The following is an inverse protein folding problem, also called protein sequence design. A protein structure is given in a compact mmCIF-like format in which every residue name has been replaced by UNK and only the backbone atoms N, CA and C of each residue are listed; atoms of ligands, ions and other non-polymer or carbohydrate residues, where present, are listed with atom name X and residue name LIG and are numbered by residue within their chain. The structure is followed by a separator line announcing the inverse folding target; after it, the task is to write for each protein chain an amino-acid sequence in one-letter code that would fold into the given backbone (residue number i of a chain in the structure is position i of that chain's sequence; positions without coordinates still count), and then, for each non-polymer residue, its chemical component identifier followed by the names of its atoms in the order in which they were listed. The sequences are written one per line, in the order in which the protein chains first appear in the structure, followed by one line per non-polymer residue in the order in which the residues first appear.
data_IF_669932119032
#
_entry.id   IF_669932119032
#
_cell.length_a   1.000
_cell.length_b   1.000
_cell.length_c   1.000
_cell.angle_alpha   90.00
_cell.angle_beta   90.00
_cell.angle_gamma   90.00
#
_symmetry.space_group_name_H-M   'P 1'
#
loop_
_entity.id
_entity.type
_entity.pdbx_description
1 polymer ?
#
# COMPACT_ATOMS: atom_id res chain seq x y z
N UNK A 1 -27.12 33.16 6.24
CA UNK A 1 -26.12 32.78 6.62
C UNK A 1 -25.85 31.07 6.63
N UNK A 2 -25.64 30.65 5.11
CA UNK A 2 -25.37 29.04 5.91
C UNK A 2 -24.24 28.96 4.05
N UNK A 3 -23.39 28.58 4.95
CA UNK A 3 -21.67 28.48 3.56
C UNK A 3 -21.44 26.98 3.33
N UNK A 4 -21.62 26.83 2.14
CA UNK A 4 -21.38 25.82 1.07
C UNK A 4 -19.86 24.93 1.84
N UNK A 5 -20.39 24.27 2.84
CA UNK A 5 -19.10 22.71 3.29
C UNK A 5 -19.10 21.63 2.53
N UNK A 6 -19.34 21.57 1.64
CA UNK A 6 -19.87 19.82 0.65
C UNK A 6 -18.29 19.73 0.19
N UNK A 7 -17.39 20.61 -0.58
CA UNK A 7 -16.49 20.66 -1.62
C UNK A 7 -14.95 20.39 -0.96
N UNK A 8 -15.34 21.06 -0.03
CA UNK A 8 -13.60 20.56 0.87
C UNK A 8 -13.32 19.23 1.94
N UNK A 9 -14.50 18.73 1.98
CA UNK A 9 -14.75 17.62 2.72
C UNK A 9 -14.57 16.03 1.67
N UNK A 10 -14.24 16.50 0.55
CA UNK A 10 -14.05 15.38 -0.66
C UNK A 10 -12.31 15.23 -0.52
N UNK A 11 -11.71 16.51 -0.98
CA UNK A 11 -10.26 16.84 -1.08
C UNK A 11 -9.64 16.48 0.53
N UNK A 12 -10.02 16.22 1.88
CA UNK A 12 -9.68 16.36 2.91
C UNK A 12 -9.42 14.78 3.08
N UNK A 13 -10.58 13.84 2.57
CA UNK A 13 -10.99 12.35 3.03
C UNK A 13 -9.85 11.70 1.92
N UNK A 14 -9.67 12.25 0.17
CA UNK A 14 -8.67 11.96 0.06
C UNK A 14 -7.07 12.06 -0.28
N UNK A 15 -6.85 13.26 0.86
CA UNK A 15 -5.62 13.72 1.65
C UNK A 15 -5.22 12.42 2.58
N UNK A 16 -6.24 12.24 3.67
CA UNK A 16 -6.92 11.16 4.52
C UNK A 16 -6.12 9.56 3.79
N UNK A 17 -6.55 9.39 2.86
CA UNK A 17 -6.90 8.31 2.34
C UNK A 17 -5.74 8.25 1.55
N UNK A 18 -4.84 9.20 0.58
CA UNK A 18 -3.46 9.09 0.65
C UNK A 18 -2.63 9.01 1.54
N UNK A 19 -2.87 9.86 2.50
CA UNK A 19 -1.76 9.84 3.84
C UNK A 19 -1.55 8.19 4.37
N UNK A 20 -2.46 7.69 4.25
CA UNK A 20 -2.92 6.00 4.65
C UNK A 20 -2.05 5.32 4.10
N UNK A 21 -2.40 5.29 2.21
CA UNK A 21 -1.33 4.89 1.51
C UNK A 21 0.04 5.05 1.64
N UNK A 22 0.61 6.53 1.59
CA UNK A 22 1.52 6.84 1.58
C UNK A 22 2.19 6.20 3.26
N UNK A 23 1.82 6.37 4.23
CA UNK A 23 2.60 5.39 5.74
C UNK A 23 2.75 3.81 5.22
N UNK A 24 1.41 3.22 4.86
CA UNK A 24 1.88 1.69 4.32
C UNK A 24 2.92 0.96 3.50
N UNK A 25 3.00 2.44 2.23
CA UNK A 25 4.26 2.26 1.62
C UNK A 25 5.61 2.61 2.33
N UNK A 26 5.53 3.82 3.00
CA UNK A 26 7.08 4.07 3.55
C UNK A 26 7.33 2.90 5.04
N UNK A 27 6.32 2.55 6.10
CA UNK A 27 6.24 0.60 6.11
C UNK A 27 6.91 -0.63 5.34
N UNK A 28 6.17 -0.23 4.09
CA UNK A 28 6.56 -1.34 3.30
C UNK A 28 8.06 -1.54 2.66
N UNK A 29 8.45 -0.32 2.48
CA UNK A 29 9.82 0.19 2.00
C UNK A 29 10.76 -0.10 3.13
N UNK A 30 10.44 0.69 4.36
CA UNK A 30 11.51 0.29 5.17
C UNK A 30 11.95 -1.04 6.09
N UNK A 31 10.52 -2.12 6.13
CA UNK A 31 10.56 -3.21 6.31
C UNK A 31 11.47 -4.25 4.89
N UNK A 32 10.92 -3.40 3.61
CA UNK A 32 12.26 -4.18 2.58
C UNK A 32 13.86 -3.94 2.83
N UNK A 33 13.72 -2.41 2.83
CA UNK A 33 15.19 -2.08 3.26
C UNK A 33 15.98 -2.69 4.51
N UNK A 34 15.13 -3.16 5.83
CA UNK A 34 15.42 -3.59 6.72
C UNK A 34 16.24 -5.09 6.67
N UNK A 35 15.10 -5.65 5.96
CA UNK A 35 15.59 -7.50 5.57
C UNK A 35 16.52 -7.61 4.85
N UNK A 36 16.41 -6.79 3.57
CA UNK A 36 18.03 -6.84 2.58
C UNK A 36 19.52 -6.32 3.47
N UNK A 37 19.04 -5.45 4.31
CA UNK A 37 20.52 -4.90 4.96
C UNK A 37 20.85 -5.57 6.06
N UNK A 38 19.82 -5.98 6.52
CA UNK A 38 20.11 -6.21 8.38
C UNK A 38 20.05 -7.78 8.41
N UNK A 39 19.63 -8.71 7.47
CA UNK A 39 19.47 -10.14 7.13
C UNK A 39 20.30 -10.68 6.18
N UNK A 40 20.31 -10.00 4.86
CA UNK A 40 20.75 -10.93 4.25
C UNK A 40 22.37 -10.19 3.80
N UNK A 41 22.42 -8.83 4.06
CA UNK A 41 24.01 -8.39 3.56
C UNK A 41 24.29 -8.55 2.27
N UNK A 42 23.19 -8.91 1.08
CA UNK A 42 23.94 -9.20 0.00
C UNK A 42 24.21 -7.98 -1.15
N UNK A 43 24.76 -7.55 -1.77
CA UNK A 43 25.10 -6.57 -2.73
C UNK A 43 24.13 -5.99 -3.85
N UNK A 44 23.10 -7.79 -3.84
CA UNK A 44 22.47 -7.59 -4.87
C UNK A 44 20.81 -7.60 -4.37
N UNK A 45 19.77 -6.76 -4.61
CA UNK A 45 18.63 -5.92 -4.15
C UNK A 45 17.68 -6.78 -4.41
N UNK A 46 17.48 -8.17 -4.32
CA UNK A 46 16.88 -9.20 -4.86
C UNK A 46 15.38 -9.09 -4.17
N UNK A 47 15.43 -9.25 -3.02
CA UNK A 47 13.87 -8.88 -1.91
C UNK A 47 13.53 -7.69 -2.62
N UNK A 48 14.17 -6.24 -2.66
CA UNK A 48 13.76 -5.21 -3.10
C UNK A 48 12.77 -5.39 -4.43
N UNK A 49 12.64 -5.78 -5.19
CA UNK A 49 12.56 -6.34 -6.50
C UNK A 49 11.22 -7.84 -5.81
N UNK A 50 11.47 -8.40 -5.51
CA UNK A 50 10.81 -9.49 -4.91
C UNK A 50 9.75 -9.36 -4.15
N UNK A 51 10.02 -8.68 -3.12
CA UNK A 51 9.05 -8.07 -2.45
C UNK A 51 7.48 -7.12 -3.33
N UNK A 52 7.81 -6.36 -3.97
CA UNK A 52 7.09 -5.58 -4.25
C UNK A 52 6.18 -6.76 -5.86
N UNK A 53 6.94 -7.94 -6.50
CA UNK A 53 6.48 -8.34 -7.25
C UNK A 53 5.71 -9.84 -6.45
N UNK A 54 5.85 -9.95 -4.92
CA UNK A 54 5.16 -10.92 -4.47
C UNK A 54 3.75 -9.97 -3.83
N UNK A 55 4.16 -8.65 -3.81
CA UNK A 55 2.73 -7.59 -2.98
C UNK A 55 2.04 -7.72 -4.37
N UNK A 56 2.27 -7.29 -5.58
CA UNK A 56 1.92 -7.21 -6.92
C UNK A 56 0.36 -8.81 -6.62
N UNK A 57 1.65 -9.91 -6.75
CA UNK A 57 0.79 -10.96 -6.35
C UNK A 57 -0.14 -11.56 -5.37
N UNK A 58 0.10 -11.15 -4.80
CA UNK A 58 -0.99 -11.12 -3.33
C UNK A 58 -2.12 -10.04 -3.69
N UNK A 59 -1.97 -9.02 -3.95
CA UNK A 59 -2.83 -7.98 -4.35
C UNK A 59 -3.65 -8.38 -5.54
N UNK A 60 -3.61 -9.22 -6.80
CA UNK A 60 -3.94 -9.58 -7.78
C UNK A 60 -4.61 -11.22 -7.20
N UNK A 61 -4.18 -11.57 -5.89
CA UNK A 61 -4.82 -12.85 -5.48
C UNK A 61 -5.96 -12.75 -4.96
N UNK A 62 -5.64 -11.06 -3.67
CA UNK A 62 -6.80 -10.72 -2.78
C UNK A 62 -8.20 -10.66 -3.77
N UNK A 63 -7.73 -9.18 -5.27
CA UNK A 63 -8.91 -8.84 -6.19
C UNK A 63 -9.70 -10.43 -6.58
N UNK A 64 -9.18 -11.54 -6.62
CA UNK A 64 -9.70 -12.62 -7.24
C UNK A 64 -10.59 -13.35 -6.40
N UNK A 65 -9.88 -13.36 -4.90
CA UNK A 65 -10.80 -13.86 -3.86
C UNK A 65 -11.81 -13.03 -3.75
N UNK A 66 -11.57 -11.60 -3.46
CA UNK A 66 -12.63 -10.71 -3.48
C UNK A 66 -13.98 -10.91 -4.75
N UNK A 67 -13.59 -11.23 -5.51
CA UNK A 67 -14.37 -11.12 -6.89
C UNK A 67 -15.33 -12.26 -6.63
N UNK A 68 -14.42 -13.54 -6.60
CA UNK A 68 -15.05 -14.60 -6.42
C UNK A 68 -15.64 -15.06 -4.97
N UNK A 69 -15.93 -14.24 -4.21
CA UNK A 69 -16.56 -14.14 -3.11
C UNK A 69 -18.34 -13.81 -3.54
N UNK A 70 -19.06 -15.05 -3.79
CA UNK A 70 -20.53 -14.23 -3.84
C UNK A 70 -20.95 -13.20 -2.80
N UNK A 71 -20.89 -12.12 -3.11
CA UNK A 71 -21.84 -11.53 -1.80
C UNK A 71 -22.86 -12.17 -0.72
N UNK A 72 -22.75 -12.44 0.13
CA UNK A 72 -23.74 -12.61 1.50
C UNK A 72 -23.68 -11.49 2.18
#
# INVERSE_FOLDING_TARGET
MNKNKNSKSNTMRFAGLASQWMVMLLIAVWLGWKIDFKWIGWKFPLFLILIPLLALSMSLWQLIREFNKPQK
#
